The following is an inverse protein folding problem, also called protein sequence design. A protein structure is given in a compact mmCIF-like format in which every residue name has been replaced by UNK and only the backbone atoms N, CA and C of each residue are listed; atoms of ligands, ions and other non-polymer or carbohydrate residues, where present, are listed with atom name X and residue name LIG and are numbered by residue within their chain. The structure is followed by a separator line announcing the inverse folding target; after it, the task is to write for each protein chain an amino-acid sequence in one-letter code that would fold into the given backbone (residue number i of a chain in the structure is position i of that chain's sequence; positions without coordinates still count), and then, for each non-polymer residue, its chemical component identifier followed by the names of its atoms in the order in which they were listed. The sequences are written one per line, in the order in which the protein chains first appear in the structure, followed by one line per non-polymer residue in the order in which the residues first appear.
data_IF_019974012379
#
_entry.id   IF_019974012379
#
_cell.length_a   1.000
_cell.length_b   1.000
_cell.length_c   1.000
_cell.angle_alpha   90.00
_cell.angle_beta   90.00
_cell.angle_gamma   90.00
#
_symmetry.space_group_name_H-M   'P 1'
#
loop_
_entity.id
_entity.type
_entity.pdbx_description
1 polymer ?
#
# COMPACT_ATOMS: atom_id res chain seq x y z
N UNK A 1 27.06 0.22 11.55
CA UNK A 1 25.93 1.15 11.84
C UNK A 1 26.47 2.30 12.38
N UNK A 2 25.82 3.57 11.52
CA UNK A 2 26.71 4.74 11.92
C UNK A 2 26.43 5.67 12.89
N UNK A 3 25.32 4.99 13.98
CA UNK A 3 24.44 5.87 14.95
C UNK A 3 25.19 5.18 16.62
N UNK A 4 26.14 4.14 16.00
CA UNK A 4 26.32 3.46 17.87
C UNK A 4 25.56 3.10 18.71
N UNK A 5 24.64 2.37 17.50
CA UNK A 5 23.26 1.67 18.36
C UNK A 5 23.46 0.07 18.46
N UNK A 6 23.26 -0.51 19.68
CA UNK A 6 23.73 -2.20 19.56
C UNK A 6 22.63 -2.68 18.89
N UNK A 7 22.93 -4.04 18.23
CA UNK A 7 21.73 -4.85 17.49
C UNK A 7 20.54 -4.58 18.00
N UNK A 8 20.56 -5.02 19.52
CA UNK A 8 18.70 -4.85 19.56
C UNK A 8 18.32 -3.66 19.57
N UNK A 9 18.90 -2.88 19.90
CA UNK A 9 18.16 -1.18 19.69
C UNK A 9 17.87 -0.62 18.33
N UNK A 10 18.84 -1.20 17.30
CA UNK A 10 18.66 -1.20 16.00
C UNK A 10 17.73 -1.72 15.37
N UNK A 11 17.23 -3.19 15.74
CA UNK A 11 16.33 -3.97 15.43
C UNK A 11 15.09 -3.28 16.12
N UNK A 12 14.74 -2.81 17.12
CA UNK A 12 13.52 -2.10 17.94
C UNK A 12 13.47 -1.03 17.20
N UNK A 13 14.02 0.19 16.73
CA UNK A 13 14.14 1.04 15.74
C UNK A 13 13.69 1.07 14.49
N UNK A 14 14.20 -0.37 13.67
CA UNK A 14 13.84 -0.76 12.49
C UNK A 14 12.29 -1.17 12.94
N UNK A 15 11.64 -1.82 13.28
CA UNK A 15 10.56 -2.65 13.56
C UNK A 15 9.65 -1.02 13.78
N UNK A 16 9.80 -0.24 14.50
CA UNK A 16 9.22 0.90 15.08
C UNK A 16 9.01 2.05 13.87
N UNK A 17 9.81 1.99 13.01
CA UNK A 17 10.27 2.47 11.59
C UNK A 17 9.11 1.89 10.68
N UNK A 18 9.28 0.64 10.41
CA UNK A 18 8.29 -0.05 9.59
C UNK A 18 6.72 0.16 9.82
N UNK A 19 6.63 0.16 11.25
CA UNK A 19 5.35 -0.15 11.96
C UNK A 19 4.59 1.42 11.58
N UNK A 20 5.20 2.71 11.74
CA UNK A 20 5.45 4.02 10.79
C UNK A 20 4.50 3.99 9.32
N UNK A 21 5.76 2.92 9.17
CA UNK A 21 5.83 3.25 7.60
C UNK A 21 4.26 2.86 7.10
N UNK A 22 4.47 1.64 7.30
CA UNK A 22 2.98 0.66 7.13
C UNK A 22 1.65 1.24 7.67
N UNK A 23 1.79 2.12 8.48
CA UNK A 23 0.52 2.71 9.07
C UNK A 23 0.12 3.99 8.03
N UNK A 24 1.13 4.40 7.71
CA UNK A 24 1.01 5.78 6.79
C UNK A 24 0.52 5.81 5.53
N UNK A 25 1.17 4.68 4.79
CA UNK A 25 0.94 3.90 3.57
C UNK A 25 -0.42 3.55 4.18
N UNK A 26 -1.22 3.08 4.58
CA UNK A 26 -2.44 2.35 5.07
C UNK A 26 -3.45 3.61 5.27
N UNK A 27 -3.11 4.28 5.88
CA UNK A 27 -3.63 5.84 5.98
C UNK A 27 -3.87 6.63 5.05
N UNK A 28 -3.26 6.90 3.71
CA UNK A 28 -2.93 7.09 2.51
C UNK A 28 -4.04 6.84 1.79
N UNK A 29 -3.77 5.37 1.66
CA UNK A 29 -4.32 4.83 0.58
C UNK A 29 -6.00 4.82 0.71
N UNK A 30 -6.59 4.66 1.88
CA UNK A 30 -7.86 4.57 2.17
C UNK A 30 -8.68 5.98 1.12
N UNK A 31 -8.06 7.20 1.71
CA UNK A 31 -8.68 8.43 1.17
C UNK A 31 -8.95 8.42 -0.45
N UNK A 32 -7.63 8.14 -0.85
CA UNK A 32 -7.22 7.53 -2.09
C UNK A 32 -8.29 6.88 -3.12
N UNK A 33 -8.12 6.17 -2.40
CA UNK A 33 -9.05 4.98 -3.05
C UNK A 33 -11.16 5.09 -3.16
N UNK A 34 -11.01 5.97 -2.12
CA UNK A 34 -12.43 6.48 -1.75
C UNK A 34 -12.91 8.06 -3.08
N UNK A 35 -11.91 8.73 -2.74
CA UNK A 35 -11.49 10.12 -3.96
C UNK A 35 -12.12 9.48 -5.29
N UNK A 36 -11.54 7.74 -5.74
CA UNK A 36 -11.89 7.53 -7.12
C UNK A 36 -13.68 7.52 -7.05
N UNK A 37 -13.84 6.53 -5.97
CA UNK A 37 -15.49 6.24 -5.90
C UNK A 37 -16.04 7.91 -6.35
N UNK A 38 -16.06 8.84 -5.56
CA UNK A 38 -16.42 9.95 -5.43
C UNK A 38 -16.41 11.00 -6.79
N UNK A 39 -15.64 10.94 -7.26
CA UNK A 39 -15.14 11.70 -8.71
C UNK A 39 -16.21 10.99 -9.69
N UNK A 40 -16.29 10.25 -9.86
CA UNK A 40 -16.57 8.91 -11.19
C UNK A 40 -18.50 8.66 -10.81
N UNK A 41 -18.82 8.75 -11.87
CA UNK A 41 -20.30 8.50 -11.83
C UNK A 41 -20.79 7.04 -11.67
N UNK A 42 -22.02 6.61 -10.93
CA UNK A 42 -21.97 5.02 -10.39
C UNK A 42 -21.75 4.24 -11.90
N UNK A 43 -22.47 4.34 -13.07
CA UNK A 43 -21.73 3.50 -13.77
C UNK A 43 -20.68 3.38 -14.44
N UNK A 44 -19.90 3.89 -13.90
CA UNK A 44 -18.35 4.24 -14.38
C UNK A 44 -17.02 3.58 -13.13
N UNK A 45 -17.64 3.68 -12.33
CA UNK A 45 -17.54 2.90 -10.91
C UNK A 45 -16.52 1.94 -10.87
N UNK A 46 -17.02 0.69 -11.79
CA UNK A 46 -16.42 -1.14 -12.19
C UNK A 46 -15.12 -0.25 -13.18
N UNK A 47 -15.27 0.49 -13.93
CA UNK A 47 -14.06 0.35 -14.81
C UNK A 47 -12.64 1.41 -14.09
N UNK A 48 -13.53 2.55 -13.06
CA UNK A 48 -12.41 3.34 -12.44
C UNK A 48 -11.19 2.57 -11.37
N UNK A 49 -12.03 1.42 -11.12
CA UNK A 49 -11.52 0.60 -9.87
C UNK A 49 -10.86 -0.35 -10.68
N UNK A 50 -11.16 -0.48 -11.50
CA UNK A 50 -10.30 -1.67 -12.54
C UNK A 50 -8.88 -1.06 -13.16
N UNK A 51 -9.26 0.05 -13.68
CA UNK A 51 -8.25 1.05 -13.88
C UNK A 51 -7.03 1.22 -13.11
N UNK A 52 -7.68 1.62 -11.71
CA UNK A 52 -6.80 1.99 -10.31
C UNK A 52 -5.98 0.99 -10.21
N UNK A 53 -6.95 -0.59 -9.99
CA UNK A 53 -6.22 -1.53 -9.21
C UNK A 53 -5.00 -2.23 -10.71
N UNK A 54 -5.38 -2.24 -11.83
CA UNK A 54 -4.22 -2.43 -13.11
C UNK A 54 -2.97 -1.36 -12.81
N UNK A 55 -3.09 0.21 -12.56
CA UNK A 55 -1.95 1.08 -12.39
C UNK A 55 -1.00 0.73 -11.09
N UNK A 56 -2.05 0.09 -10.27
CA UNK A 56 -1.27 -0.34 -8.66
C UNK A 56 -0.30 -1.40 -9.24
N UNK A 57 -1.14 -2.44 -9.76
CA UNK A 57 -0.59 -3.75 -10.18
C UNK A 57 1.28 -3.00 -10.98
N UNK A 58 0.55 -2.39 -12.52
CA UNK A 58 1.70 -1.97 -13.07
C UNK A 58 3.03 -1.07 -12.25
N UNK A 59 2.65 -0.28 -11.17
CA UNK A 59 3.64 0.30 -10.46
C UNK A 59 4.05 -0.90 -9.37
N UNK A 60 3.69 -1.29 -9.02
CA UNK A 60 4.48 -2.83 -8.22
C UNK A 60 5.63 -3.33 -8.89
N UNK A 61 5.34 -3.74 -9.98
CA UNK A 61 5.85 -4.65 -11.03
C UNK A 61 7.50 -3.93 -11.47
N UNK A 62 6.95 -2.60 -11.63
CA UNK A 62 8.10 -1.37 -12.22
C UNK A 62 8.74 -1.28 -10.68
N UNK A 63 8.22 -1.57 -9.82
CA UNK A 63 9.50 -1.12 -8.61
C UNK A 63 10.20 -2.52 -8.07
N UNK A 64 9.23 -3.74 -8.10
CA UNK A 64 10.09 -4.65 -8.87
C UNK A 64 11.69 -4.89 -9.80
N UNK A 65 11.23 -4.43 -10.94
CA UNK A 65 12.28 -4.18 -11.41
C UNK A 65 13.39 -3.26 -11.64
N UNK A 66 13.26 -2.33 -10.53
CA UNK A 66 14.62 -1.50 -10.48
C UNK A 66 15.78 -1.58 -10.22
N UNK A 67 15.71 -2.38 -9.04
CA UNK A 67 17.13 -2.99 -8.81
C UNK A 67 17.94 -3.71 -9.93
N UNK A 68 17.43 -4.55 -10.79
CA UNK A 68 17.40 -4.67 -12.51
C UNK A 68 17.96 -3.86 -13.37
N UNK A 69 17.40 -2.68 -13.24
CA UNK A 69 17.45 -1.81 -14.37
C UNK A 69 18.88 -0.99 -14.32
N UNK A 70 19.08 -0.55 -12.16
CA UNK A 70 19.90 -0.44 -11.46
C UNK A 70 21.15 -1.39 -11.84
N UNK A 71 21.47 -2.53 -11.96
CA UNK A 71 22.31 -3.13 -12.00
C UNK A 71 23.03 -3.06 -13.50
N UNK A 72 21.96 -3.34 -14.22
CA UNK A 72 22.04 -3.03 -15.70
C UNK A 72 22.89 -1.79 -16.12
N UNK A 73 22.52 -0.50 -15.28
CA UNK A 73 23.59 0.71 -15.75
C UNK A 73 24.57 0.53 -14.95
N UNK A 74 25.10 0.00 -14.12
CA UNK A 74 26.40 -0.98 -13.63
C UNK A 74 26.53 -0.87 -11.77
N UNK A 75 25.36 -0.31 -11.23
CA UNK A 75 25.12 0.16 -10.12
C UNK A 75 25.26 -1.20 -9.42
N UNK A 76 25.79 -1.61 -8.55
CA UNK A 76 25.57 -3.05 -7.71
C UNK A 76 24.91 -3.42 -7.00
N UNK A 77 24.69 -4.69 -7.34
CA UNK A 77 23.50 -5.35 -6.94
C UNK A 77 23.72 -6.69 -5.93
N UNK A 78 25.19 -6.05 -5.65
CA UNK A 78 26.13 -7.44 -5.11
C UNK A 78 26.83 -6.08 -3.95
N UNK A 79 26.36 -6.75 -2.44
CA UNK A 79 27.17 -5.91 -1.60
C UNK A 79 27.38 -7.25 -0.53
N UNK A 80 28.38 -6.89 0.44
CA UNK A 80 29.14 -7.91 1.57
C UNK A 80 28.19 -8.48 2.28
N UNK A 81 28.18 -9.45 3.13
CA UNK A 81 27.12 -9.89 4.43
C UNK A 81 27.17 -8.70 5.29
N UNK A 82 25.57 -8.30 5.36
CA UNK A 82 24.89 -7.48 6.59
C UNK A 82 25.16 -6.37 5.85
N UNK A 83 25.43 -5.46 4.69
CA UNK A 83 25.28 -4.26 3.64
C UNK A 83 24.10 -4.12 2.78
N UNK A 84 23.69 -3.32 2.41
CA UNK A 84 22.60 -3.75 1.76
C UNK A 84 23.13 -2.73 0.75
N UNK A 85 22.38 -3.73 -0.77
CA UNK A 85 23.18 -3.06 -1.77
C UNK A 85 22.89 -1.88 -3.16
N UNK A 86 23.87 -0.91 -3.33
CA UNK A 86 23.39 -0.17 -3.83
C UNK A 86 22.04 0.58 -4.76
N UNK A 87 22.00 -0.36 -5.35
CA UNK A 87 21.11 -0.67 -6.43
C UNK A 87 19.16 -0.53 -5.66
N UNK A 88 19.60 -1.27 -4.61
CA UNK A 88 17.93 -0.97 -3.33
C UNK A 88 18.14 -0.32 -2.97
N UNK A 89 19.41 1.19 -2.50
CA UNK A 89 19.21 1.93 -1.75
C UNK A 89 18.80 3.00 -2.82
N UNK A 90 19.22 2.83 -3.99
CA UNK A 90 18.94 3.88 -4.91
C UNK A 90 17.10 3.57 -5.25
N UNK A 91 16.92 2.92 -5.47
CA UNK A 91 15.50 2.30 -5.63
C UNK A 91 14.59 2.35 -4.49
N UNK A 92 15.18 2.72 -3.35
CA UNK A 92 13.77 3.33 -2.56
C UNK A 92 13.82 4.67 -2.16
N UNK A 93 15.32 5.64 -2.79
CA UNK A 93 15.39 7.02 -3.01
C UNK A 93 14.47 7.75 -3.96
N UNK A 94 14.55 6.70 -5.46
CA UNK A 94 13.94 7.60 -6.89
C UNK A 94 11.83 6.83 -6.14
N UNK A 95 11.68 5.50 -5.39
CA UNK A 95 10.72 5.91 -4.90
C UNK A 95 9.88 6.26 -4.35
N UNK A 96 10.68 6.49 -3.28
CA UNK A 96 9.97 7.65 -2.40
C UNK A 96 9.82 9.45 -2.96
N UNK A 97 10.73 9.69 -3.68
CA UNK A 97 10.78 10.89 -4.91
C UNK A 97 9.55 10.51 -5.57
N UNK A 98 9.76 9.75 -6.46
CA UNK A 98 8.10 9.93 -7.55
C UNK A 98 6.97 9.70 -6.65
N UNK A 99 6.64 9.12 -5.29
CA UNK A 99 5.58 9.03 -4.56
C UNK A 99 5.62 10.38 -3.90
N UNK A 100 6.40 11.33 -3.32
CA UNK A 100 6.19 12.52 -3.09
C UNK A 100 5.63 13.88 -4.65
N UNK A 101 6.45 13.54 -5.71
CA UNK A 101 5.71 14.60 -6.55
C UNK A 101 4.26 13.88 -7.00
N UNK A 102 4.15 12.70 -7.11
CA UNK A 102 2.45 12.34 -7.72
C UNK A 102 1.58 12.86 -6.09
N UNK A 103 1.82 13.13 -4.68
CA UNK A 103 1.43 13.13 -4.01
C UNK A 103 0.59 14.90 -3.87
N UNK A 104 2.34 15.54 -4.17
CA UNK A 104 2.24 17.68 -4.73
C UNK A 104 1.48 17.44 -5.63
N UNK A 105 1.32 16.40 -6.96
CA UNK A 105 0.89 16.50 -7.98
C UNK A 105 -0.55 16.87 -7.63
N UNK A 106 -1.24 15.56 -6.85
CA UNK A 106 -2.26 14.91 -6.56
C UNK A 106 -3.08 16.21 -5.69
N UNK A 107 -2.93 16.44 -4.87
CA UNK A 107 -2.80 17.75 -4.36
C UNK A 107 -3.12 19.16 -4.54
N UNK A 108 -1.84 19.56 -5.67
CA UNK A 108 -2.51 20.73 -6.35
C UNK A 108 -3.53 20.72 -7.34
N UNK A 109 -4.07 19.64 -8.16
CA UNK A 109 -4.82 19.50 -9.39
C UNK A 109 -5.89 18.79 -9.26
N UNK A 110 -5.65 18.04 -8.08
CA UNK A 110 -7.51 17.28 -7.66
C UNK A 110 -8.09 18.34 -6.78
N UNK A 111 -9.49 18.94 -7.13
CA UNK A 111 -10.05 19.71 -6.62
C UNK A 111 -11.46 18.27 -5.76
N UNK A 112 -11.35 17.97 -4.86
CA UNK A 112 -12.50 17.00 -4.30
C UNK A 112 -14.13 18.10 -4.34
N UNK A 113 -15.01 17.73 -4.79
CA UNK A 113 -16.34 17.89 -5.09
C UNK A 113 -16.28 18.99 -3.35
N UNK A 114 -17.19 20.20 -3.17
CA UNK A 114 -17.83 20.85 -2.13
C UNK A 114 -19.26 19.68 -2.15
N UNK A 115 -19.63 19.33 -0.53
CA UNK A 115 -20.27 18.70 -0.23
C UNK A 115 -21.76 19.19 -0.69
N UNK A 116 -22.16 20.12 -1.38
CA UNK A 116 -23.13 20.58 -1.93
C UNK A 116 -23.07 19.91 -3.08
N UNK A 117 -22.12 20.28 -4.26
CA UNK A 117 -22.29 19.66 -5.56
C UNK A 117 -22.23 17.87 -5.29
N UNK A 118 -20.91 17.57 -4.46
CA UNK A 118 -21.43 16.03 -3.83
C UNK A 118 -22.86 15.48 -4.20
N UNK A 119 -23.31 16.23 -3.29
CA UNK A 119 -24.79 15.93 -3.13
C UNK A 119 -26.01 15.74 -4.30
N UNK A 120 -25.47 16.75 -5.01
CA UNK A 120 -25.99 17.14 -6.70
C UNK A 120 -25.74 15.88 -7.09
N UNK A 121 -24.74 15.41 -7.24
CA UNK A 121 -24.27 14.35 -8.53
C UNK A 121 -24.62 13.41 -8.29
N UNK A 122 -24.72 12.79 -7.23
CA UNK A 122 -25.37 11.80 -6.60
C UNK A 122 -26.72 11.66 -6.14
N UNK A 123 -27.17 12.92 -6.22
CA UNK A 123 -28.61 12.33 -6.41
C UNK A 123 -29.11 12.20 -4.75
N UNK A 124 -27.89 12.87 -3.56
CA UNK A 124 -28.39 12.81 -2.35
C UNK A 124 -29.09 13.97 -1.64
N UNK A 125 -30.31 13.41 -1.47
CA UNK A 125 -31.54 15.22 -1.14
C UNK A 125 -31.14 14.89 0.96
N UNK A 126 -30.30 16.43 1.14
CA UNK A 126 -30.24 17.13 2.28
C UNK A 126 -30.65 16.96 3.82
N UNK A 127 -31.89 15.76 3.47
CA UNK A 127 -32.41 15.44 4.39
C UNK A 127 -31.41 14.00 6.02
N UNK A 128 -30.11 13.89 5.49
CA UNK A 128 -29.73 13.24 6.38
C UNK A 128 -29.03 14.16 7.45
N UNK A 129 -29.49 14.52 8.53
CA UNK A 129 -29.50 14.93 10.11
C UNK A 129 -27.95 14.20 10.22
N UNK A 130 -27.06 14.56 10.87
CA UNK A 130 -25.22 14.32 11.23
C UNK A 130 -26.05 13.68 12.78
N UNK A 131 -26.87 12.35 12.66
CA UNK A 131 -26.81 11.26 13.87
C UNK A 131 -25.07 11.32 14.27
N UNK A 132 -24.98 11.59 15.16
CA UNK A 132 -23.44 11.38 16.00
C UNK A 132 -23.66 9.95 15.98
N UNK A 133 -23.15 8.94 15.35
CA UNK A 133 -23.26 7.56 14.92
C UNK A 133 -22.49 7.02 15.63
N UNK A 134 -22.71 6.47 16.68
CA UNK A 134 -21.43 5.87 17.51
C UNK A 134 -21.11 4.47 16.96
N UNK A 135 -19.89 4.42 16.52
CA UNK A 135 -19.01 3.67 15.47
C UNK A 135 -19.27 2.14 16.29
N UNK A 136 -19.04 1.75 17.51
CA UNK A 136 -19.53 0.39 17.99
C UNK A 136 -20.89 -0.12 17.59
N UNK A 137 -21.72 0.85 18.07
CA UNK A 137 -23.14 0.33 17.61
C UNK A 137 -23.25 0.27 15.96
N UNK A 138 -22.64 0.75 15.14
CA UNK A 138 -22.96 0.68 13.74
C UNK A 138 -22.30 -0.73 13.51
N UNK A 139 -21.22 -1.35 13.95
CA UNK A 139 -20.36 -2.24 14.16
C UNK A 139 -21.12 -3.82 14.26
N UNK A 140 -21.65 -3.30 15.97
CA UNK A 140 -23.07 -4.69 16.12
C UNK A 140 -24.40 -4.67 15.20
N UNK A 141 -24.34 -3.75 15.10
CA UNK A 141 -25.70 -3.46 13.46
C UNK A 141 -25.35 -3.79 12.59
N UNK A 142 -24.06 -4.38 12.14
CA UNK A 142 -23.69 -4.73 10.26
C UNK A 142 -24.35 -5.79 10.10
N UNK A 143 -24.73 -6.06 9.17
CA UNK A 143 -25.20 -7.08 8.18
C UNK A 143 -24.37 -8.31 8.17
N UNK A 144 -25.23 -9.93 8.39
CA UNK A 144 -24.19 -10.76 8.57
C UNK A 144 -23.53 -11.04 7.20
N UNK A 145 -23.44 -10.94 6.01
CA UNK A 145 -22.36 -10.29 4.90
C UNK A 145 -21.15 -9.85 5.25
N UNK A 146 -20.89 -8.52 6.30
CA UNK A 146 -20.21 -7.72 6.16
C UNK A 146 -18.99 -8.89 7.24
N UNK A 147 -19.61 -9.78 8.43
CA UNK A 147 -18.54 -10.31 9.21
C UNK A 147 -18.48 -11.73 8.10
N UNK A 148 -19.05 -12.31 7.38
CA UNK A 148 -18.81 -13.17 6.63
C UNK A 148 -17.50 -12.93 5.85
N UNK A 149 -17.59 -12.01 5.18
CA UNK A 149 -16.69 -11.44 4.26
C UNK A 149 -15.37 -11.13 4.60
N UNK A 150 -15.99 -10.09 6.18
CA UNK A 150 -14.65 -10.30 6.97
C UNK A 150 -13.80 -11.47 7.51
N UNK A 151 -14.49 -12.29 8.09
CA UNK A 151 -14.23 -13.52 8.29
C UNK A 151 -13.04 -14.24 6.79
N UNK A 152 -13.89 -14.23 5.92
CA UNK A 152 -13.30 -14.73 4.53
C UNK A 152 -11.66 -14.14 4.20
N UNK A 153 -11.66 -13.05 4.41
CA UNK A 153 -10.56 -11.53 4.39
C UNK A 153 -9.54 -11.96 5.27
N UNK A 154 -10.02 -12.05 6.13
CA UNK A 154 -8.45 -12.59 7.48
C UNK A 154 -8.19 -13.98 6.98
N UNK A 155 -8.84 -14.98 6.55
CA UNK A 155 -8.15 -16.35 6.03
C UNK A 155 -7.33 -16.26 4.28
N UNK A 156 -8.04 -15.47 3.71
CA UNK A 156 -7.20 -14.96 2.59
C UNK A 156 -5.91 -14.67 2.80
N UNK A 157 -5.50 -13.32 3.61
CA UNK A 157 -4.72 -12.59 4.12
C UNK A 157 -4.09 -13.13 4.78
N UNK A 158 -4.46 -14.13 5.92
CA UNK A 158 -3.40 -15.49 6.19
C UNK A 158 -2.62 -16.07 5.36
N UNK A 159 -3.22 -16.99 4.39
CA UNK A 159 -2.62 -17.51 3.69
C UNK A 159 -1.51 -16.97 2.18
N UNK A 160 -1.74 -15.24 2.06
CA UNK A 160 -1.17 -14.48 1.35
C UNK A 160 0.10 -14.29 2.40
N UNK A 161 0.45 -14.23 3.82
CA UNK A 161 1.55 -13.59 4.46
C UNK A 161 2.72 -14.70 4.10
N UNK A 162 1.39 -16.49 4.40
CA UNK A 162 2.33 -17.70 4.33
C UNK A 162 2.93 -17.61 2.67
N UNK A 163 2.36 -17.31 2.02
CA UNK A 163 2.97 -17.05 0.43
C UNK A 163 4.01 -16.38 0.16
N UNK A 164 4.07 -15.08 1.01
CA UNK A 164 4.86 -14.63 0.75
C UNK A 164 6.22 -14.21 1.75
N UNK A 165 6.56 -15.15 2.78
CA UNK A 165 7.09 -15.49 3.97
C UNK A 165 8.24 -16.60 3.43
N UNK A 166 6.82 -17.42 2.57
CA UNK A 166 7.79 -18.83 1.99
C UNK A 166 8.40 -19.42 0.80
N UNK A 167 7.66 -18.34 -0.27
CA UNK A 167 8.16 -18.36 -1.49
C UNK A 167 9.23 -18.63 -1.74
N UNK A 168 10.10 -17.20 -1.30
CA UNK A 168 11.41 -17.40 -1.72
C UNK A 168 12.14 -17.88 -1.12
N UNK A 169 12.47 -18.59 -0.04
CA UNK A 169 13.19 -19.52 0.69
C UNK A 169 12.86 -21.20 -0.30
N UNK A 170 11.76 -21.15 -0.44
CA UNK A 170 11.21 -22.90 -1.48
C UNK A 170 11.99 -22.68 -2.31
N UNK A 171 11.56 -21.59 -3.06
CA UNK A 171 12.37 -21.54 -4.43
C UNK A 171 13.76 -21.57 -4.78
N UNK A 172 14.04 -20.80 -3.94
CA UNK A 172 15.99 -20.44 -4.02
C UNK A 172 16.42 -21.93 -3.45
N UNK A 173 15.81 -23.18 -2.19
CA UNK A 173 16.43 -24.22 -2.41
C UNK A 173 16.08 -25.47 -3.15
N UNK A 174 14.74 -25.09 -3.73
CA UNK A 174 14.19 -26.20 -4.66
C UNK A 174 14.27 -26.02 -5.90
N UNK A 175 14.81 -24.92 -6.69
CA UNK A 175 15.01 -24.25 -8.05
C UNK A 175 16.37 -24.08 -8.31
N UNK A 176 17.09 -23.45 -7.05
CA UNK A 176 18.18 -23.45 -7.63
C UNK A 176 19.63 -23.60 -6.56
N UNK A 177 18.97 -25.14 -5.78
CA UNK A 177 19.80 -25.51 -4.88
C UNK A 177 20.39 -24.71 -3.71
N UNK A 178 20.16 -23.19 -2.88
CA UNK A 178 21.23 -22.42 -2.66
C UNK A 178 20.54 -22.43 -1.12
N UNK A 179 21.25 -22.48 -0.03
CA UNK A 179 20.60 -22.61 1.25
C UNK A 179 20.50 -21.21 1.80
N UNK A 180 19.11 -21.64 2.12
CA UNK A 180 18.05 -20.46 3.01
C UNK A 180 19.03 -20.13 4.01
N UNK A 181 19.72 -18.59 3.96
CA UNK A 181 20.24 -18.25 4.83
C UNK A 181 19.93 -17.34 5.80
#
# INVERSE_FOLDING_TARGET
GSFGMTVSAAMVFGLISLMFLDTSINMAMQPFKMMVGDMVNEKQKGLAYSIQSFLCNAGSLAGYLFPFIFAAIGISNIAPKGIIPDSVIYSFYIGALILILCVIYTSAKVKEFPPEEYAAYHGITHESKKEKTNMFKLLVKAPKAFWTVGLVQFFCWAAFMFMWTYTNGTVALNVFDTPVI
#
